data_IF_910304104856
#
_entry.id   IF_910304104856
#
_cell.length_a   1.000
_cell.length_b   1.000
_cell.length_c   1.000
_cell.angle_alpha   90.00
_cell.angle_beta   90.00
_cell.angle_gamma   90.00
#
_symmetry.space_group_name_H-M   'P 1'
#
loop_
_entity.id
_entity.type
_entity.pdbx_description
1 polymer ?
#
# COMPACT_ATOMS: atom_id res chain seq x y z
N UNK A 1 21.00 -28.27 11.86
CA UNK A 1 20.28 -28.81 11.00
C UNK A 1 19.22 -27.31 10.70
N UNK A 2 19.40 -26.95 8.94
CA UNK A 2 18.95 -25.68 8.15
C UNK A 2 17.40 -25.95 8.19
N UNK A 3 17.01 -24.30 8.81
CA UNK A 3 15.48 -24.63 9.01
C UNK A 3 14.52 -24.96 7.98
N UNK A 4 13.50 -25.94 8.46
CA UNK A 4 12.45 -26.51 6.95
C UNK A 4 11.73 -25.24 6.40
N UNK A 5 11.41 -24.35 7.03
CA UNK A 5 10.47 -23.48 6.31
C UNK A 5 11.07 -22.27 6.73
N UNK A 6 10.35 -21.45 6.34
CA UNK A 6 10.88 -19.38 7.17
C UNK A 6 10.61 -19.14 7.95
N UNK A 7 9.56 -19.58 8.44
CA UNK A 7 9.14 -19.81 10.27
C UNK A 7 10.13 -19.91 11.21
N UNK A 8 10.72 -21.06 10.88
CA UNK A 8 11.73 -22.03 11.52
C UNK A 8 13.01 -21.44 11.70
N UNK A 9 13.62 -20.64 10.76
CA UNK A 9 14.88 -19.65 9.99
C UNK A 9 14.33 -18.24 11.42
N UNK A 10 13.32 -17.76 11.18
CA UNK A 10 12.77 -16.56 12.14
C UNK A 10 12.98 -17.03 13.73
N UNK A 11 12.79 -18.78 14.07
CA UNK A 11 13.01 -19.14 15.14
C UNK A 11 14.52 -18.78 15.61
N UNK A 12 15.01 -19.30 15.03
CA UNK A 12 16.53 -19.32 15.55
C UNK A 12 17.35 -17.59 15.04
N UNK A 13 16.81 -16.73 14.99
CA UNK A 13 17.33 -15.45 14.74
C UNK A 13 17.20 -13.98 15.37
N UNK A 14 17.14 -14.53 16.81
CA UNK A 14 17.43 -13.11 17.40
C UNK A 14 15.83 -12.33 18.60
N UNK A 15 15.67 -11.41 18.91
CA UNK A 15 14.33 -11.03 19.16
C UNK A 15 13.75 -10.95 18.64
N UNK A 16 12.48 -11.81 18.63
CA UNK A 16 11.16 -12.08 17.88
C UNK A 16 10.40 -10.16 18.27
N UNK A 17 10.19 -9.65 17.28
CA UNK A 17 9.63 -7.95 17.37
C UNK A 17 7.80 -8.21 18.07
N UNK A 18 7.19 -9.80 17.52
CA UNK A 18 5.98 -10.09 17.55
C UNK A 18 5.97 -11.14 18.55
N UNK A 19 4.89 -11.51 19.47
CA UNK A 19 4.95 -12.72 20.75
C UNK A 19 4.72 -13.82 19.55
N UNK A 20 5.11 -15.09 19.79
CA UNK A 20 4.02 -16.17 18.66
C UNK A 20 3.31 -16.76 18.99
N UNK A 21 2.40 -16.09 20.45
CA UNK A 21 0.76 -16.51 20.65
C UNK A 21 0.16 -15.94 19.55
N UNK A 22 0.44 -14.52 20.00
CA UNK A 22 -0.31 -13.56 18.90
C UNK A 22 -0.30 -13.84 17.47
N UNK A 23 0.92 -13.95 16.73
CA UNK A 23 1.07 -14.13 15.34
C UNK A 23 0.12 -15.38 15.04
N UNK A 24 -0.07 -16.66 15.84
CA UNK A 24 -0.39 -17.80 15.80
C UNK A 24 -2.40 -17.58 15.83
N UNK A 25 -2.36 -16.88 16.36
CA UNK A 25 -3.53 -15.73 16.49
C UNK A 25 -4.36 -15.57 15.36
N UNK A 26 -3.56 -14.83 14.93
CA UNK A 26 -3.81 -14.23 13.54
C UNK A 26 -3.78 -15.03 12.13
N UNK A 27 -2.80 -16.33 12.67
CA UNK A 27 -3.10 -17.14 11.30
C UNK A 27 -4.19 -17.73 11.34
N UNK A 28 -4.74 -18.40 12.63
CA UNK A 28 -6.13 -18.86 13.07
C UNK A 28 -6.67 -18.48 11.65
N UNK A 29 -6.87 -16.69 12.17
CA UNK A 29 -7.83 -15.90 11.87
C UNK A 29 -8.21 -15.77 9.96
N UNK A 30 -6.74 -16.27 9.50
CA UNK A 30 -6.29 -16.05 8.29
C UNK A 30 -7.61 -16.94 6.96
N UNK A 31 -8.30 -16.96 5.87
CA UNK A 31 -9.14 -17.25 5.17
C UNK A 31 -8.77 -17.27 3.57
N UNK A 32 -9.19 -18.36 2.54
CA UNK A 32 -8.88 -17.82 1.39
C UNK A 32 -9.85 -17.09 0.63
N UNK A 33 -9.23 -16.15 -0.52
CA UNK A 33 -9.87 -14.96 -1.02
C UNK A 33 -10.94 -15.45 -1.64
N UNK A 34 -12.33 -14.60 -1.37
CA UNK A 34 -13.28 -14.73 -1.96
C UNK A 34 -13.47 -15.19 -3.54
N UNK A 35 -12.34 -13.87 -4.03
CA UNK A 35 -12.26 -13.70 -5.42
C UNK A 35 -10.76 -13.36 -5.46
N UNK A 36 -10.83 -13.77 -7.12
CA UNK A 36 -9.20 -14.03 -7.87
C UNK A 36 -9.47 -12.58 -9.22
N UNK A 37 -8.69 -12.17 -9.55
CA UNK A 37 -8.64 -11.20 -10.45
C UNK A 37 -7.79 -9.66 -10.41
N UNK A 38 -8.07 -9.14 -11.26
CA UNK A 38 -7.41 -7.36 -10.69
C UNK A 38 -8.58 -6.86 -11.44
N UNK A 39 -8.31 -5.51 -10.88
CA UNK A 39 -8.84 -3.95 -11.52
C UNK A 39 -8.33 -3.30 -12.51
N UNK A 40 -9.35 -3.00 -13.78
CA UNK A 40 -8.77 -2.18 -14.46
C UNK A 40 -9.51 -0.78 -14.97
N UNK A 41 -8.54 0.02 -15.39
CA UNK A 41 -9.52 1.57 -15.99
C UNK A 41 -9.21 1.66 -17.69
N UNK A 42 -9.61 2.30 -17.80
CA UNK A 42 -9.90 2.35 -20.09
C UNK A 42 -8.11 2.53 -20.51
N UNK A 43 -7.20 2.61 -19.25
CA UNK A 43 -6.05 3.07 -19.51
C UNK A 43 -5.07 2.40 -18.16
N UNK A 44 -3.84 2.30 -18.53
CA UNK A 44 -2.24 2.44 -17.23
C UNK A 44 -2.01 3.09 -16.84
N UNK A 45 -2.00 4.41 -17.33
CA UNK A 45 -0.96 5.58 -16.52
C UNK A 45 -2.26 6.76 -17.10
N UNK A 46 -2.18 7.85 -16.12
CA UNK A 46 -2.59 9.25 -16.48
C UNK A 46 -4.36 8.67 -16.17
N UNK A 47 -4.98 9.75 -16.38
CA UNK A 47 -6.70 10.06 -16.65
C UNK A 47 -7.66 8.99 -16.66
N UNK A 48 -7.37 7.95 -18.04
CA UNK A 48 -7.84 7.01 -18.58
C UNK A 48 -7.65 5.46 -17.54
N UNK A 49 -6.75 5.74 -16.71
CA UNK A 49 -6.53 4.68 -15.47
C UNK A 49 -7.65 5.10 -14.77
N UNK A 50 -7.87 6.41 -14.43
CA UNK A 50 -9.18 6.38 -13.30
C UNK A 50 -10.28 6.34 -14.28
N UNK A 51 -10.72 5.76 -15.47
CA UNK A 51 -12.01 6.05 -16.13
C UNK A 51 -12.32 4.52 -15.92
N UNK A 52 -13.95 4.15 -15.69
CA UNK A 52 -14.16 2.94 -16.03
C UNK A 52 -13.80 1.85 -15.58
N UNK A 53 -13.44 2.14 -13.97
CA UNK A 53 -12.41 1.26 -12.96
C UNK A 53 -13.29 0.33 -12.75
N UNK A 54 -13.30 -0.81 -12.83
CA UNK A 54 -13.74 -2.29 -12.63
C UNK A 54 -12.96 -3.18 -12.27
N UNK A 55 -13.44 -4.07 -11.38
CA UNK A 55 -12.62 -5.49 -11.08
C UNK A 55 -13.12 -6.79 -12.01
N UNK A 56 -12.30 -7.45 -12.45
CA UNK A 56 -12.46 -8.21 -13.33
C UNK A 56 -12.28 -9.79 -12.88
N UNK A 57 -12.68 -10.42 -13.00
CA UNK A 57 -12.25 -12.02 -11.97
C UNK A 57 -11.67 -12.67 -13.35
N UNK A 58 -10.46 -13.37 -13.23
CA UNK A 58 -9.38 -14.05 -13.40
C UNK A 58 -8.70 -14.65 -12.31
N UNK A 59 -8.82 -16.32 -12.66
CA UNK A 59 -7.85 -17.38 -11.56
C UNK A 59 -6.81 -17.48 -11.39
N UNK A 60 -5.77 -16.75 -12.45
CA UNK A 60 -4.50 -16.75 -12.80
C UNK A 60 -4.53 -15.07 -12.13
N UNK A 61 -5.25 -14.16 -11.98
CA UNK A 61 -5.13 -12.94 -10.65
C UNK A 61 -4.19 -12.63 -10.33
N UNK A 62 -3.38 -11.44 -9.81
CA UNK A 62 -2.35 -10.99 -8.67
C UNK A 62 -3.02 -10.59 -7.39
N UNK A 63 -4.84 -10.15 -7.61
CA UNK A 63 -5.34 -9.38 -6.84
C UNK A 63 -6.26 -10.09 -6.02
N UNK A 64 -6.28 -10.40 -4.50
CA UNK A 64 -6.84 -11.50 -3.89
C UNK A 64 -8.02 -10.45 -2.88
N UNK A 65 -9.60 -10.99 -3.13
CA UNK A 65 -10.30 -10.36 -2.60
C UNK A 65 -11.11 -10.77 -1.42
N UNK A 66 -10.93 -10.35 -0.42
CA UNK A 66 -12.12 -10.96 0.74
C UNK A 66 -13.11 -10.38 0.59
N UNK A 67 -13.10 -8.91 0.59
CA UNK A 67 -14.58 -7.99 0.64
C UNK A 67 -14.35 -7.25 -0.70
N UNK A 68 -15.39 -7.28 -1.42
CA UNK A 68 -15.77 -5.87 -2.26
C UNK A 68 -15.67 -4.67 -1.69
N UNK A 69 -15.67 -3.49 -2.26
CA UNK A 69 -16.11 -2.58 -1.69
C UNK A 69 -18.20 -2.44 -1.59
N UNK A 70 -17.98 -1.83 -0.24
CA UNK A 70 -19.41 -1.38 -0.17
C UNK A 70 -19.46 0.17 -0.26
N UNK A 71 -20.52 0.45 -1.08
CA UNK A 71 -21.54 1.81 -0.67
C UNK A 71 -22.37 1.93 -0.21
N UNK A 72 -22.17 2.94 0.69
CA UNK A 72 -23.41 3.77 1.63
C UNK A 72 -23.94 4.91 1.28
N UNK A 73 -25.30 5.67 0.88
CA UNK A 73 -25.56 7.08 0.94
C UNK A 73 -25.28 7.61 1.89
N UNK A 74 -25.69 7.03 3.38
CA UNK A 74 -26.35 7.83 4.35
C UNK A 74 -25.02 7.86 5.36
N UNK A 75 -24.04 7.35 5.51
CA UNK A 75 -22.93 6.97 6.37
C UNK A 75 -21.42 6.87 5.80
N UNK A 76 -21.21 7.39 5.02
CA UNK A 76 -19.79 7.92 4.59
C UNK A 76 -18.83 8.14 5.35
N UNK A 77 -18.23 6.89 5.89
CA UNK A 77 -17.26 7.29 7.19
C UNK A 77 -15.73 7.94 5.41
N UNK A 78 -15.69 9.20 6.06
CA UNK A 78 -14.39 9.72 5.38
C UNK A 78 -13.22 8.61 5.64
N UNK A 79 -13.05 8.21 4.38
CA UNK A 79 -11.63 7.25 3.94
C UNK A 79 -11.58 5.54 4.97
N UNK A 80 -12.99 5.27 4.58
CA UNK A 80 -13.40 4.32 5.26
C UNK A 80 -12.24 3.08 4.35
N UNK A 81 -12.01 3.35 3.54
CA UNK A 81 -10.83 2.26 2.79
C UNK A 81 -9.27 3.05 2.68
N UNK A 82 -8.64 2.46 3.00
CA UNK A 82 -6.94 2.73 2.76
C UNK A 82 -6.08 1.43 2.43
N UNK A 83 -5.68 2.32 1.15
CA UNK A 83 -4.70 1.63 0.36
C UNK A 83 -3.38 1.81 0.46
N UNK A 84 -2.23 0.89 1.16
CA UNK A 84 -1.37 0.81 1.31
C UNK A 84 -0.14 0.27 -0.01
N UNK A 85 0.90 0.97 -0.28
CA UNK A 85 1.55 0.10 -0.92
C UNK A 85 3.05 0.36 -0.39
N UNK A 86 3.72 -0.89 -0.55
CA UNK A 86 5.05 -1.23 -0.72
C UNK A 86 6.09 -1.55 -1.69
N UNK A 87 6.62 -0.99 -1.98
CA UNK A 87 7.67 -1.45 -3.24
C UNK A 87 8.91 -2.00 -3.16
N UNK A 88 8.84 -3.23 -4.09
CA UNK A 88 10.14 -4.18 -4.09
C UNK A 88 10.36 -4.11 -5.57
N UNK A 89 11.17 -4.86 -5.98
CA UNK A 89 12.06 -4.61 -6.75
C UNK A 89 11.28 -5.22 -8.01
N UNK A 90 11.77 -5.02 -9.94
CA UNK A 90 11.04 -5.85 -10.81
C UNK A 90 11.69 -7.27 -10.98
N UNK A 91 12.64 -7.53 -10.37
CA UNK A 91 13.50 -8.89 -11.03
C UNK A 91 12.98 -10.07 -10.31
N UNK A 92 12.55 -11.49 -10.57
CA UNK A 92 12.25 -12.51 -9.63
C UNK A 92 13.39 -12.37 -8.81
N UNK A 93 14.54 -12.00 -8.41
CA UNK A 93 15.26 -11.98 -7.34
C UNK A 93 15.33 -11.22 -6.61
N UNK A 94 14.16 -10.03 -6.65
CA UNK A 94 14.10 -8.92 -5.97
C UNK A 94 12.80 -8.67 -5.25
N UNK A 95 12.77 -8.03 -4.08
CA UNK A 95 11.43 -7.76 -3.22
C UNK A 95 10.45 -8.21 -3.63
N UNK A 96 9.21 -8.27 -3.38
CA UNK A 96 7.90 -8.27 -3.84
C UNK A 96 7.43 -6.72 -3.53
N UNK A 97 6.61 -6.44 -4.10
CA UNK A 97 5.73 -5.21 -3.88
C UNK A 97 4.58 -5.90 -3.81
N UNK A 98 3.93 -5.18 -3.09
CA UNK A 98 2.38 -5.22 -2.60
C UNK A 98 1.66 -3.97 -2.09
N UNK A 99 0.48 -4.46 -2.50
CA UNK A 99 -0.67 -3.56 -2.43
C UNK A 99 -1.52 -4.19 -1.20
N UNK A 100 -1.86 -3.46 0.03
CA UNK A 100 -2.84 -4.01 0.57
C UNK A 100 -4.13 -3.00 0.78
N UNK A 101 -5.40 -3.23 0.82
CA UNK A 101 -6.15 -2.23 1.13
C UNK A 101 -7.52 -2.89 2.64
N UNK A 102 -7.24 -2.17 3.61
CA UNK A 102 -7.81 -1.88 4.62
C UNK A 102 -9.08 -1.80 4.77
N UNK A 103 -10.17 -1.73 5.07
CA UNK A 103 -11.52 -1.83 5.79
C UNK A 103 -11.19 -1.22 7.50
N UNK A 104 -11.72 0.10 7.53
CA UNK A 104 -11.33 0.83 8.90
C UNK A 104 -12.38 0.98 9.61
N UNK A 105 -13.82 0.91 8.81
CA UNK A 105 -15.16 0.69 8.97
C UNK A 105 -15.40 0.64 10.98
N UNK A 106 -15.23 -0.67 10.97
CA UNK A 106 -14.70 -1.45 12.90
C UNK A 106 -14.07 -0.56 13.21
N UNK A 107 -13.04 0.25 13.25
CA UNK A 107 -12.51 1.25 14.21
C UNK A 107 -13.18 2.31 14.94
N UNK A 108 -14.61 2.79 14.43
CA UNK A 108 -15.35 3.70 14.70
C UNK A 108 -16.19 3.27 16.09
N UNK A 109 -16.01 2.16 16.23
CA UNK A 109 -16.88 1.15 17.36
C UNK A 109 -15.62 0.56 18.10
N UNK A 110 -14.50 1.17 18.00
CA UNK A 110 -13.51 0.48 18.93
C UNK A 110 -13.01 -1.20 18.15
N UNK A 111 -13.34 -1.26 17.01
CA UNK A 111 -12.79 -2.67 16.74
C UNK A 111 -11.45 -2.18 15.90
N UNK A 112 -11.30 -3.52 15.16
CA UNK A 112 -10.02 -3.91 14.46
C UNK A 112 -9.87 -3.25 13.00
N UNK A 113 -8.87 -2.94 12.26
CA UNK A 113 -9.14 -2.64 10.56
C UNK A 113 -8.76 -3.81 10.32
N UNK A 114 -9.39 -4.48 9.08
CA UNK A 114 -9.36 -5.80 8.25
C UNK A 114 -8.68 -5.28 6.95
N UNK A 115 -8.18 -6.35 6.55
CA UNK A 115 -7.60 -6.13 4.83
C UNK A 115 -8.37 -7.14 4.45
N UNK A 116 -9.34 -6.18 3.40
CA UNK A 116 -10.05 -6.76 2.49
C UNK A 116 -9.48 -7.16 1.21
N UNK A 117 -8.14 -6.31 0.62
CA UNK A 117 -7.76 -6.83 -0.31
C UNK A 117 -6.20 -6.93 -0.29
N UNK A 118 -5.61 -7.98 -0.94
CA UNK A 118 -4.56 -7.75 -1.45
C UNK A 118 -3.59 -7.90 -3.01
N UNK A 119 -2.74 -7.21 -3.45
CA UNK A 119 -1.83 -7.57 -4.22
C UNK A 119 -0.64 -7.55 -4.48
N UNK A 120 0.12 -8.54 -5.11
CA UNK A 120 1.71 -9.46 -4.88
C UNK A 120 1.81 -9.53 -6.37
N UNK A 121 3.32 -8.55 -6.62
CA UNK A 121 3.79 -9.20 -7.74
C UNK A 121 5.30 -8.15 -7.74
N UNK A 122 5.69 -8.56 -8.91
CA UNK A 122 6.87 -8.02 -9.60
C UNK A 122 6.90 -7.15 -10.95
N UNK A 123 6.33 -5.88 -10.56
CA UNK A 123 6.72 -4.69 -11.76
C UNK A 123 7.06 -3.31 -11.42
N UNK A 124 7.19 -2.85 -12.59
CA UNK A 124 7.92 -1.30 -12.63
C UNK A 124 7.32 -0.81 -11.57
N UNK A 125 7.74 0.31 -10.90
CA UNK A 125 7.47 0.97 -9.81
C UNK A 125 6.57 2.01 -9.90
N UNK A 126 6.61 3.13 -11.36
CA UNK A 126 5.58 3.52 -11.50
C UNK A 126 4.23 2.84 -12.42
N UNK A 127 4.17 1.58 -12.72
CA UNK A 127 3.32 0.76 -13.10
C UNK A 127 2.68 -0.10 -11.45
N UNK A 128 3.13 0.28 -10.78
CA UNK A 128 2.81 -0.29 -9.40
C UNK A 128 2.28 0.80 -8.81
N UNK A 129 2.67 1.98 -8.90
CA UNK A 129 1.73 3.63 -8.37
C UNK A 129 0.44 3.69 -9.29
N UNK A 130 0.52 3.19 -10.44
CA UNK A 130 -1.19 3.88 -11.19
C UNK A 130 -1.61 2.15 -10.76
N UNK A 131 -1.84 1.39 -10.36
CA UNK A 131 -1.88 -0.21 -10.66
C UNK A 131 -2.48 0.32 -8.78
N UNK A 132 -2.16 0.80 -7.87
CA UNK A 132 -2.25 1.32 -6.59
C UNK A 132 -3.48 2.87 -6.48
N UNK A 133 -3.17 2.96 -7.86
CA UNK A 133 -4.38 4.45 -7.65
C UNK A 133 -5.88 3.97 -8.27
N UNK A 134 -5.56 2.87 -9.57
CA UNK A 134 -6.73 2.11 -9.77
C UNK A 134 -7.71 1.33 -8.71
N UNK A 135 -7.19 0.95 -7.64
CA UNK A 135 -7.33 0.16 -6.56
C UNK A 135 -8.00 0.59 -5.73
N UNK A 136 -7.32 1.82 -5.42
CA UNK A 136 -7.88 3.08 -4.61
C UNK A 136 -9.38 3.73 -5.11
N UNK A 137 -9.48 4.06 -6.46
CA UNK A 137 -10.42 4.37 -6.92
C UNK A 137 -11.56 3.38 -6.78
N UNK A 138 -11.24 2.31 -6.92
CA UNK A 138 -11.98 1.13 -6.85
C UNK A 138 -12.87 1.07 -5.65
N UNK A 139 -12.21 1.12 -4.59
CA UNK A 139 -12.53 1.12 -3.38
C UNK A 139 -13.12 2.41 -2.80
N UNK A 140 -13.66 3.00 -3.59
CA UNK A 140 -14.38 4.18 -2.65
C UNK A 140 -13.37 5.47 -2.75
N UNK A 141 -12.94 5.62 -3.50
CA UNK A 141 -11.27 6.90 -3.63
C UNK A 141 -10.50 6.87 -1.89
N UNK A 142 -10.19 5.29 -2.09
CA UNK A 142 -9.90 5.01 -0.63
C UNK A 142 -8.75 6.01 -0.84
N UNK A 143 -8.09 6.25 0.71
CA UNK A 143 -6.69 6.85 1.18
C UNK A 143 -5.86 6.39 0.55
N UNK A 144 -5.20 6.41 -0.53
CA UNK A 144 -3.72 5.85 -1.03
C UNK A 144 -2.70 6.77 -0.59
N UNK A 145 -1.55 5.40 0.30
CA UNK A 145 -0.12 5.99 0.98
C UNK A 145 0.46 5.07 0.34
N UNK A 146 1.32 5.18 -0.54
CA UNK A 146 2.42 5.13 -1.23
C UNK A 146 3.69 4.97 -0.83
N UNK A 147 4.72 4.13 0.18
CA UNK A 147 6.01 4.20 0.73
C UNK A 147 7.25 5.17 -0.56
N UNK A 148 7.13 6.15 -0.15
CA UNK A 148 8.27 6.91 -0.91
C UNK A 148 9.94 6.88 -1.14
N UNK A 149 10.04 5.39 -0.36
CA UNK A 149 11.85 5.73 -0.21
C UNK A 149 12.18 5.16 -1.40
N UNK A 150 11.74 3.96 -1.94
CA UNK A 150 12.49 3.67 -3.18
C UNK A 150 11.91 4.47 -4.39
N UNK A 151 11.11 5.24 -4.17
CA UNK A 151 11.08 6.24 -5.18
C UNK A 151 11.55 7.75 -4.93
N UNK A 152 12.25 7.53 -3.54
CA UNK A 152 13.12 9.01 -3.32
C UNK A 152 14.83 8.86 -3.41
N UNK A 153 15.22 7.48 -3.64
CA UNK A 153 16.27 7.21 -3.49
C UNK A 153 17.25 7.35 -4.65
N UNK A 154 17.61 8.23 -5.14
CA UNK A 154 18.77 8.59 -6.09
C UNK A 154 19.59 7.42 -6.73
N UNK A 155 19.00 7.03 -7.66
CA UNK A 155 19.79 6.05 -8.50
C UNK A 155 20.74 6.83 -9.07
N UNK A 156 22.31 6.84 -8.70
CA UNK A 156 22.85 7.14 -9.82
C UNK A 156 22.89 7.25 -11.19
N UNK A 157 22.57 6.24 -11.50
CA UNK A 157 22.57 5.92 -13.04
C UNK A 157 21.27 6.39 -13.85
N UNK A 158 20.31 6.77 -13.07
CA UNK A 158 18.90 7.72 -13.62
C UNK A 158 18.93 9.58 -13.49
N UNK A 159 20.28 9.75 -12.49
CA UNK A 159 20.62 11.06 -12.27
C UNK A 159 20.81 11.45 -13.59
N UNK A 160 21.33 10.71 -14.67
CA UNK A 160 22.10 11.32 -15.87
C UNK A 160 20.96 11.68 -16.85
N UNK A 161 19.48 11.21 -16.60
CA UNK A 161 18.48 10.92 -17.64
C UNK A 161 17.56 12.14 -17.07
N UNK A 162 17.93 13.08 -15.77
CA UNK A 162 17.31 14.35 -16.01
C UNK A 162 15.60 14.10 -14.95
N UNK A 163 16.07 14.51 -14.19
CA UNK A 163 14.84 14.50 -12.69
C UNK A 163 14.86 13.54 -11.46
N UNK A 164 14.22 13.83 -10.62
CA UNK A 164 13.91 13.42 -9.42
C UNK A 164 12.61 12.41 -9.86
N UNK A 165 12.72 11.27 -10.92
CA UNK A 165 11.44 10.37 -11.28
C UNK A 165 10.53 10.29 -10.11
N UNK A 166 11.01 9.97 -8.98
CA UNK A 166 9.92 9.82 -8.05
C UNK A 166 9.06 10.60 -7.46
N UNK A 167 9.35 11.80 -6.90
CA UNK A 167 8.29 13.18 -7.44
C UNK A 167 7.84 13.18 -7.94
N UNK A 168 7.99 12.81 -9.41
CA UNK A 168 7.23 13.02 -10.63
C UNK A 168 6.17 12.21 -10.60
N UNK A 169 6.11 10.57 -10.39
CA UNK A 169 4.96 9.67 -10.26
C UNK A 169 4.08 10.29 -9.50
N UNK A 170 4.75 10.47 -8.02
CA UNK A 170 3.41 10.70 -6.96
C UNK A 170 2.65 11.64 -7.45
N UNK A 171 3.35 12.59 -8.47
CA UNK A 171 2.59 14.60 -8.57
C UNK A 171 1.84 14.04 -10.25
N UNK A 172 2.29 13.28 -10.69
CA UNK A 172 0.82 13.13 -11.84
C UNK A 172 0.19 12.09 -11.24
N UNK A 173 0.07 11.28 -10.07
CA UNK A 173 -1.34 10.74 -9.23
C UNK A 173 -1.94 11.57 -9.10
N UNK A 174 -1.05 12.83 -8.29
CA UNK A 174 -1.72 13.95 -7.84
C UNK A 174 -2.86 14.52 -8.35
N UNK A 175 -2.00 14.88 -9.89
CA UNK A 175 -2.98 15.49 -11.17
C UNK A 175 -4.64 14.24 -11.15
N UNK A 176 -4.81 13.63 -10.87
CA UNK A 176 -5.51 12.74 -11.16
C UNK A 176 -6.07 11.88 -10.26
N UNK A 177 -6.00 11.97 -8.97
CA UNK A 177 -6.23 11.13 -8.05
C UNK A 177 -6.28 11.75 -6.61
N UNK A 178 -6.86 12.74 -5.69
CA UNK A 178 -7.10 13.72 -5.08
C UNK A 178 -6.55 13.26 -3.85
N UNK A 179 -7.12 11.93 -3.46
CA UNK A 179 -6.92 11.47 -2.03
C UNK A 179 -6.10 10.72 -1.91
N UNK A 180 -4.39 11.36 -2.17
CA UNK A 180 -3.38 10.72 -1.96
C UNK A 180 -2.96 11.31 -0.87
N UNK A 181 -1.74 10.34 0.13
CA UNK A 181 -1.36 10.61 1.62
C UNK A 181 -0.30 11.61 0.85
N UNK A 182 -0.47 13.05 1.94
CA UNK A 182 0.48 13.88 2.15
C UNK A 182 1.41 13.64 3.35
N UNK A 183 2.51 14.03 3.23
CA UNK A 183 3.02 14.38 4.38
C UNK A 183 2.84 15.75 4.96
N UNK A 184 3.01 15.70 6.31
CA UNK A 184 2.65 16.87 7.24
C UNK A 184 3.72 17.71 6.95
N UNK A 185 3.32 19.28 6.69
CA UNK A 185 3.81 19.93 6.82
C UNK A 185 4.21 21.06 8.33
N UNK A 186 5.60 21.41 8.29
CA UNK A 186 5.84 22.11 9.94
C UNK A 186 5.27 23.98 9.52
N UNK A 187 5.22 24.34 10.30
CA UNK A 187 4.81 25.65 10.42
C UNK A 187 5.99 26.29 9.48
N UNK A 188 6.81 26.14 9.68
CA UNK A 188 7.98 26.40 8.94
C UNK A 188 8.07 26.23 7.25
N UNK A 189 7.63 25.26 7.32
CA UNK A 189 8.01 24.51 5.91
C UNK A 189 6.45 25.38 4.95
N UNK A 190 5.14 25.56 5.45
CA UNK A 190 4.35 26.39 5.32
C UNK A 190 4.20 27.88 4.76
N UNK A 191 5.37 28.32 6.06
CA UNK A 191 5.88 29.84 5.94
C UNK A 191 6.74 30.16 4.63
N UNK A 192 7.45 29.36 4.40
CA UNK A 192 8.85 29.06 3.86
C UNK A 192 7.97 28.87 2.20
N UNK A 193 6.61 28.27 2.07
CA UNK A 193 5.58 27.70 0.91
C UNK A 193 6.53 26.47 0.03
N UNK A 194 7.38 25.84 1.02
CA UNK A 194 8.22 24.52 0.64
C UNK A 194 6.84 23.48 0.36
N UNK A 195 7.37 23.15 -1.26
CA UNK A 195 6.42 22.28 -1.62
C UNK A 195 5.81 20.97 -0.78
N UNK A 196 3.91 20.52 -1.24
CA UNK A 196 4.19 19.23 -0.52
C UNK A 196 4.71 17.96 -0.66
N UNK A 197 5.25 17.12 -0.05
CA UNK A 197 5.43 15.94 -0.20
C UNK A 197 4.75 14.76 -0.23
N UNK A 198 3.82 13.72 -1.07
CA UNK A 198 3.31 12.62 -1.14
C UNK A 198 4.16 11.86 -0.89
N UNK A 199 3.51 11.00 -0.05
CA UNK A 199 3.90 9.51 0.67
C UNK A 199 4.13 9.32 1.66
N UNK A 200 4.33 8.02 1.94
CA UNK A 200 4.95 7.87 2.94
C UNK A 200 6.36 7.51 3.30
N UNK A 201 6.87 8.25 3.98
CA UNK A 201 8.95 7.73 4.12
C UNK A 201 9.11 7.08 5.35
N UNK A 202 9.44 5.96 5.10
CA UNK A 202 10.08 5.00 6.14
C UNK A 202 11.65 5.36 6.55
N UNK A 203 11.91 5.73 7.55
CA UNK A 203 13.00 5.67 8.20
C UNK A 203 13.35 5.14 9.88
N UNK A 204 14.61 5.71 10.44
CA UNK A 204 14.89 5.11 11.32
C UNK A 204 14.01 5.85 12.48
N UNK A 205 13.49 6.94 12.35
CA UNK A 205 12.39 7.61 13.67
C UNK A 205 11.20 6.85 13.17
N UNK A 206 10.32 6.15 11.56
CA UNK A 206 8.94 5.98 11.75
C UNK A 206 8.98 4.75 11.83
N UNK A 207 9.60 4.14 11.44
CA UNK A 207 9.94 2.54 11.20
C UNK A 207 9.47 1.53 12.39
N UNK A 208 9.99 2.63 13.89
CA UNK A 208 9.76 2.04 14.57
C UNK A 208 8.81 1.86 15.88
N UNK A 209 8.00 3.14 14.93
CA UNK A 209 6.94 3.49 15.46
C UNK A 209 5.38 2.63 14.97
N UNK A 210 5.38 2.74 13.97
CA UNK A 210 4.90 1.69 12.43
C UNK A 210 4.90 0.77 13.54
N UNK A 211 5.91 -0.57 13.57
CA UNK A 211 6.08 -1.32 14.34
C UNK A 211 5.58 -1.42 15.59
N UNK A 212 5.43 -0.77 16.63
CA UNK A 212 5.17 -0.04 18.07
C UNK A 212 3.30 -0.49 17.84
N UNK A 213 3.02 0.59 16.46
CA UNK A 213 1.64 0.27 16.43
C UNK A 213 0.96 -0.99 15.78
N UNK A 214 1.71 -1.68 15.07
CA UNK A 214 1.10 -2.48 14.44
C UNK A 214 1.05 -3.68 15.57
N UNK A 215 2.87 -3.73 16.73
CA UNK A 215 2.28 -4.78 17.84
C UNK A 215 1.23 -4.32 19.02
N UNK A 216 0.39 -3.20 18.95
CA UNK A 216 -0.91 -2.59 19.49
C UNK A 216 -1.81 -3.45 18.89
N UNK A 217 -2.25 -4.09 17.62
CA UNK A 217 -3.47 -4.27 17.06
C UNK A 217 -3.36 -5.62 17.02
N UNK A 218 -2.29 -6.25 17.14
CA UNK A 218 -1.69 -7.77 16.92
C UNK A 218 -1.87 -8.12 18.34
#
# INVERSE_FOLDING_TARGET
>A
GYPTDDIEAFKHSGARVFAEDKVDKFKKGCRAPKFIGDVYGDGYKGRKCMQNVRFCEDKQGQLWIWNKPEYFDDCKVTNRYLVVVDIGGRSKGADWSVIVVFDRYWMMEGGKPYVVAQWYGHIDMDLLAWKAAQRAKYYDNALLVIESNTLETKDKERILEGGDQSEFILNQIKDVYDNLYARKQSESDIKNKVPVKYGFHTNVATKPMVISVLGQVI
#
